data_IF_450370461004
#
_entry.id   IF_450370461004
#
_cell.length_a   1.000
_cell.length_b   1.000
_cell.length_c   1.000
_cell.angle_alpha   90.00
_cell.angle_beta   90.00
_cell.angle_gamma   90.00
#
_symmetry.space_group_name_H-M   'P 1'
#
loop_
_entity.id
_entity.type
_entity.pdbx_description
1 polymer ?
#
# COMPACT_ATOMS: atom_id res chain seq x y z
N UNK A 1 14.26 13.06 -24.02
CA UNK A 1 14.61 12.04 -22.99
C UNK A 1 13.40 10.73 -23.08
N UNK A 2 14.37 9.84 -24.27
CA UNK A 2 13.32 8.23 -24.36
C UNK A 2 13.67 7.08 -23.50
N UNK A 3 14.47 7.39 -22.17
CA UNK A 3 15.34 6.56 -21.62
C UNK A 3 14.44 5.80 -21.00
N UNK A 4 13.22 5.84 -20.33
CA UNK A 4 12.67 5.40 -19.32
C UNK A 4 11.74 4.38 -19.63
N UNK A 5 10.89 4.34 -20.78
CA UNK A 5 9.90 3.44 -20.85
C UNK A 5 10.64 2.00 -21.11
N UNK A 6 11.75 1.44 -21.95
CA UNK A 6 12.13 0.58 -22.09
C UNK A 6 12.71 0.09 -20.52
N UNK A 7 13.52 0.77 -19.95
CA UNK A 7 14.23 0.52 -18.95
C UNK A 7 13.20 0.44 -17.53
N UNK A 8 12.24 0.60 -17.61
CA UNK A 8 10.71 0.02 -16.68
C UNK A 8 10.09 -1.33 -17.24
N UNK A 9 10.39 -1.89 -18.51
CA UNK A 9 9.88 -2.83 -18.76
C UNK A 9 10.52 -4.45 -18.08
N UNK A 10 12.20 -4.00 -18.45
CA UNK A 10 13.14 -4.95 -18.19
C UNK A 10 13.15 -5.33 -16.60
N UNK A 11 13.11 -4.44 -15.23
CA UNK A 11 13.24 -4.74 -14.36
C UNK A 11 11.87 -5.14 -13.27
N UNK A 12 10.45 -4.79 -13.81
CA UNK A 12 9.35 -4.96 -13.28
C UNK A 12 9.12 -6.79 -13.35
N UNK A 13 10.07 -7.78 -14.31
CA UNK A 13 9.90 -8.95 -13.97
C UNK A 13 11.06 -9.89 -12.96
N UNK A 14 11.58 -9.19 -13.14
CA UNK A 14 13.24 -9.52 -12.11
C UNK A 14 12.48 -9.26 -10.65
N UNK A 15 11.70 -8.17 -10.19
CA UNK A 15 11.23 -7.98 -9.19
C UNK A 15 10.13 -8.68 -9.16
N UNK A 16 8.85 -9.30 -9.99
CA UNK A 16 8.08 -10.16 -9.87
C UNK A 16 8.83 -11.51 -9.92
N UNK A 17 9.48 -11.89 -10.43
CA UNK A 17 10.21 -13.12 -9.67
C UNK A 17 10.52 -12.63 -8.55
N UNK A 18 11.31 -11.68 -7.93
CA UNK A 18 11.50 -12.05 -6.50
C UNK A 18 10.68 -12.55 -5.42
N UNK A 19 9.57 -11.73 -5.61
CA UNK A 19 8.38 -11.33 -4.63
C UNK A 19 8.14 -13.36 -5.02
N UNK A 20 7.90 -13.59 -6.54
CA UNK A 20 7.35 -15.40 -6.78
C UNK A 20 8.50 -16.22 -5.80
N UNK A 21 9.88 -15.89 -5.97
CA UNK A 21 10.78 -16.44 -5.44
C UNK A 21 10.97 -16.39 -3.92
N UNK A 22 10.00 -15.60 -3.31
CA UNK A 22 10.36 -15.28 -1.82
C UNK A 22 11.83 -14.43 -1.28
N UNK A 23 12.63 -13.97 -2.24
CA UNK A 23 13.74 -13.62 -1.77
C UNK A 23 13.40 -12.24 -1.16
N UNK A 24 13.38 -12.64 0.22
CA UNK A 24 13.20 -11.05 1.08
C UNK A 24 14.38 -10.78 1.37
N UNK A 25 15.40 -11.35 1.24
CA UNK A 25 17.27 -11.14 1.26
C UNK A 25 17.37 -10.23 0.50
N UNK A 26 16.83 -10.34 -0.95
CA UNK A 26 17.28 -9.36 -2.28
C UNK A 26 16.60 -8.36 -2.18
N UNK A 27 15.19 -8.15 -1.59
CA UNK A 27 14.05 -6.95 -1.67
C UNK A 27 15.05 -5.85 -0.60
N UNK A 28 15.48 -6.86 0.19
CA UNK A 28 15.28 -5.96 1.40
C UNK A 28 17.14 -5.27 1.11
N UNK A 29 18.39 -6.23 0.55
CA UNK A 29 19.53 -5.88 0.13
C UNK A 29 19.68 -4.28 -0.98
N UNK A 30 18.37 -5.10 -2.09
CA UNK A 30 18.17 -3.97 -3.25
C UNK A 30 17.39 -2.52 -2.32
N UNK A 31 16.42 -2.72 -1.91
CA UNK A 31 15.96 -1.63 -1.00
C UNK A 31 17.41 -1.00 -0.28
N UNK A 32 18.12 -0.83 0.47
CA UNK A 32 19.14 -0.45 1.19
C UNK A 32 20.35 -0.57 0.71
N UNK A 33 20.71 -0.75 -0.67
CA UNK A 33 21.87 0.06 -0.95
C UNK A 33 21.71 0.98 -2.39
N UNK A 34 20.56 1.21 -2.94
CA UNK A 34 20.50 2.04 -3.71
C UNK A 34 19.26 3.07 -4.15
N UNK A 35 19.08 4.43 -4.19
CA UNK A 35 18.44 5.62 -4.25
C UNK A 35 17.79 5.60 -5.81
N UNK A 36 18.37 5.38 -6.41
CA UNK A 36 17.85 4.94 -8.24
C UNK A 36 16.52 3.68 -8.05
N UNK A 37 17.40 2.74 -7.22
CA UNK A 37 16.44 1.12 -7.39
C UNK A 37 15.11 1.73 -6.46
N UNK A 38 14.61 2.64 -5.17
CA UNK A 38 13.84 2.95 -4.63
C UNK A 38 13.55 4.02 -5.78
N UNK A 39 14.09 5.16 -6.66
CA UNK A 39 12.51 5.77 -7.17
C UNK A 39 11.97 4.89 -8.21
N UNK A 40 13.08 3.78 -9.02
CA UNK A 40 11.99 3.19 -9.71
C UNK A 40 11.19 2.47 -9.49
N UNK A 41 10.98 2.14 -7.99
CA UNK A 41 10.10 1.15 -7.57
C UNK A 41 8.94 2.06 -6.97
N UNK A 42 9.09 3.22 -6.72
CA UNK A 42 8.32 4.33 -6.70
C UNK A 42 7.67 4.06 -7.91
N UNK A 43 7.69 4.24 -9.33
CA UNK A 43 7.04 4.38 -10.11
C UNK A 43 6.19 3.32 -10.89
N UNK A 44 6.68 2.37 -10.77
CA UNK A 44 6.56 1.18 -11.35
C UNK A 44 5.69 -0.01 -10.75
N UNK A 45 4.75 -0.02 -9.67
CA UNK A 45 3.72 -0.65 -9.06
C UNK A 45 2.44 -0.34 -8.80
N UNK A 46 1.88 -0.87 -9.69
CA UNK A 46 0.64 -1.11 -9.39
C UNK A 46 0.19 -1.82 -7.95
N UNK A 47 -0.01 -0.86 -6.98
CA UNK A 47 -0.71 -1.53 -5.82
C UNK A 47 -1.62 -2.90 -5.86
N UNK A 48 -2.62 -2.89 -6.67
CA UNK A 48 -3.47 -3.88 -6.53
C UNK A 48 -3.09 -5.39 -7.01
N UNK A 49 -1.72 -5.09 -7.78
CA UNK A 49 -0.90 -6.11 -8.56
C UNK A 49 -0.41 -7.04 -7.93
N UNK A 50 0.28 -6.37 -6.48
CA UNK A 50 1.39 -6.40 -5.51
C UNK A 50 -0.05 -7.38 -4.48
N UNK A 51 -1.03 -6.66 -4.40
CA UNK A 51 -2.08 -7.54 -2.61
C UNK A 51 -2.54 -8.33 -3.39
N UNK A 52 -3.05 -8.81 -4.94
CA UNK A 52 -3.04 -10.25 -5.86
C UNK A 52 -1.74 -10.75 -5.81
N UNK A 53 -0.65 -10.41 -5.81
CA UNK A 53 -0.05 -11.21 -5.43
C UNK A 53 0.38 -11.63 -4.31
N UNK A 54 0.69 -11.25 -3.32
CA UNK A 54 1.02 -11.46 -2.04
C UNK A 54 -0.22 -11.88 -1.46
N UNK A 55 -1.74 -11.84 -1.92
CA UNK A 55 -2.86 -12.54 -1.48
C UNK A 55 -2.83 -13.98 -1.73
N UNK A 56 -2.37 -14.13 -2.96
CA UNK A 56 -2.72 -15.94 -3.42
C UNK A 56 -1.90 -16.56 -3.01
N UNK A 57 -1.05 -16.70 -1.75
CA UNK A 57 -0.26 -17.86 -1.49
C UNK A 57 0.13 -17.73 0.19
N UNK A 58 0.09 -18.36 0.88
CA UNK A 58 -0.14 -17.85 2.23
C UNK A 58 1.96 -17.76 2.59
N UNK A 59 2.80 -18.45 2.14
CA UNK A 59 3.81 -17.96 1.84
C UNK A 59 4.18 -16.35 1.80
N UNK A 60 3.61 -15.97 0.51
CA UNK A 60 3.63 -14.67 0.50
C UNK A 60 2.96 -13.53 1.14
N UNK A 61 1.53 -14.18 1.99
CA UNK A 61 1.34 -13.22 3.15
C UNK A 61 2.42 -13.20 4.18
N UNK A 62 2.87 -14.03 4.49
CA UNK A 62 4.04 -14.46 5.87
C UNK A 62 5.17 -12.98 5.33
N UNK A 63 5.72 -13.16 3.82
CA UNK A 63 6.63 -12.43 3.21
C UNK A 63 6.16 -11.37 3.65
N UNK A 64 4.97 -10.80 2.83
CA UNK A 64 4.11 -9.22 3.70
C UNK A 64 4.26 -8.73 4.97
N UNK A 65 3.80 -9.71 5.53
CA UNK A 65 3.65 -9.52 7.15
C UNK A 65 5.42 -9.25 7.52
N UNK A 66 6.35 -9.68 7.33
CA UNK A 66 7.84 -9.31 7.14
C UNK A 66 8.31 -8.09 6.59
N UNK A 67 7.78 -7.60 5.44
CA UNK A 67 8.08 -6.22 4.84
C UNK A 67 7.08 -5.58 6.03
N UNK A 68 5.98 -5.39 6.05
CA UNK A 68 5.36 -4.30 7.35
C UNK A 68 5.72 -4.43 8.24
N UNK A 69 6.22 -5.66 9.00
CA UNK A 69 6.78 -5.28 10.18
C UNK A 69 8.36 -4.81 10.12
N UNK A 70 9.42 -4.35 9.08
CA UNK A 70 9.87 -3.31 8.89
C UNK A 70 9.42 -1.69 8.15
N UNK A 71 9.61 -1.14 9.71
CA UNK A 71 9.03 0.07 9.58
C UNK A 71 9.48 1.27 8.16
N UNK A 72 10.89 0.57 7.45
CA UNK A 72 11.01 1.67 6.23
C UNK A 72 10.46 1.51 5.61
N UNK A 73 10.25 -0.09 5.08
CA UNK A 73 9.99 -0.53 3.90
C UNK A 73 8.72 -0.39 3.85
N UNK A 74 7.72 -0.73 5.26
CA UNK A 74 6.47 -0.21 5.41
C UNK A 74 6.09 1.64 5.09
N UNK A 75 6.79 1.98 5.34
CA UNK A 75 6.70 3.60 5.21
C UNK A 75 6.73 3.63 4.11
N UNK A 76 7.85 3.62 3.46
CA UNK A 76 8.16 3.64 1.83
C UNK A 76 7.26 2.82 1.11
N UNK A 77 6.67 1.73 1.27
CA UNK A 77 5.48 0.89 0.51
C UNK A 77 4.10 1.92 0.44
N UNK A 78 3.70 2.25 1.61
CA UNK A 78 2.49 3.00 2.10
C UNK A 78 2.65 4.56 1.28
N UNK A 79 3.88 5.06 0.98
CA UNK A 79 3.99 6.26 0.57
C UNK A 79 4.27 6.28 -0.98
N UNK A 80 4.93 5.33 -1.50
CA UNK A 80 5.06 5.07 -2.88
C UNK A 80 3.96 4.36 -3.32
N UNK A 81 3.17 3.63 -2.85
CA UNK A 81 2.11 3.52 -3.56
C UNK A 81 0.65 3.41 -2.87
N UNK A 82 -0.58 3.53 -3.82
CA UNK A 82 -2.06 3.58 -2.95
C UNK A 82 -2.19 2.51 -2.41
N UNK A 83 -1.10 1.55 -1.79
CA UNK A 83 -1.75 0.61 -0.83
C UNK A 83 -2.68 0.78 0.11
N UNK A 84 -2.57 1.58 0.99
CA UNK A 84 -3.64 2.09 1.97
C UNK A 84 -4.93 1.58 1.54
N UNK A 85 -5.26 2.41 0.02
CA UNK A 85 -6.44 2.30 -0.53
C UNK A 85 -7.31 1.04 -1.18
N UNK A 86 -6.05 0.04 -1.33
CA UNK A 86 -6.05 -0.87 -1.85
C UNK A 86 -6.17 -2.11 -0.74
N UNK A 87 -5.70 -1.98 0.35
CA UNK A 87 -5.71 -2.76 1.15
C UNK A 87 -7.17 -2.25 2.05
N UNK A 88 -7.50 -1.48 2.42
CA UNK A 88 -9.15 -0.57 2.30
C UNK A 88 -10.12 -1.26 1.31
N UNK A 89 -9.67 -1.00 -0.13
CA UNK A 89 -11.00 -1.50 -0.87
C UNK A 89 -11.25 -3.34 -0.60
N UNK A 90 -9.64 -3.99 -0.24
CA UNK A 90 -10.14 -5.52 -0.21
C UNK A 90 -10.30 -5.67 1.33
N UNK A 91 -10.62 -4.89 2.31
CA UNK A 91 -10.84 -5.29 3.40
C UNK A 91 -9.97 -6.13 4.02
N UNK A 92 -8.50 -5.60 3.96
CA UNK A 92 -7.41 -6.60 4.65
C UNK A 92 -7.05 -5.95 5.79
N UNK A 93 -8.06 -5.96 6.97
CA UNK A 93 -7.93 -5.44 8.24
C UNK A 93 -6.61 -5.69 8.76
N UNK A 94 -6.17 -7.00 8.89
CA UNK A 94 -4.79 -7.04 9.87
C UNK A 94 -3.87 -6.79 9.05
N UNK A 95 -3.70 -6.62 7.74
CA UNK A 95 -2.07 -5.58 7.14
C UNK A 95 -2.44 -3.86 7.38
N UNK A 96 -3.67 -3.44 7.44
CA UNK A 96 -4.28 -2.07 7.57
C UNK A 96 -3.68 -1.84 9.08
N UNK A 97 -3.86 -2.32 10.23
CA UNK A 97 -3.32 -2.58 11.19
C UNK A 97 -2.20 -2.14 11.50
N UNK A 98 -1.52 -3.29 11.04
CA UNK A 98 0.40 -2.85 10.67
C UNK A 98 0.36 -2.19 10.29
N UNK A 99 0.01 -1.32 9.09
CA UNK A 99 0.76 -0.35 8.04
C UNK A 99 -0.04 0.81 9.27
N UNK A 100 -0.78 0.92 9.59
CA UNK A 100 -1.48 2.21 10.93
C UNK A 100 -0.36 2.45 11.84
N UNK A 101 0.02 1.22 12.46
CA UNK A 101 0.90 0.76 13.55
C UNK A 101 2.33 1.31 13.05
N UNK A 102 2.95 1.02 11.97
CA UNK A 102 4.19 1.92 11.56
C UNK A 102 4.24 2.88 10.92
N UNK A 103 2.96 3.93 10.67
CA UNK A 103 2.46 4.92 10.29
C UNK A 103 1.33 5.24 10.41
N UNK A 104 1.08 6.34 11.88
CA UNK A 104 -0.17 6.54 11.96
C UNK A 104 -0.56 7.65 11.23
N UNK A 105 0.18 8.64 10.43
CA UNK A 105 -0.12 9.64 9.59
C UNK A 105 -0.79 9.03 8.68
N UNK A 106 -1.15 7.94 8.00
CA UNK A 106 -1.48 7.65 6.70
C UNK A 106 -3.15 7.95 6.72
N UNK A 107 -3.65 8.00 7.98
CA UNK A 107 -4.93 8.42 8.49
C UNK A 107 -5.39 9.20 7.90
N UNK A 108 -4.94 10.49 7.55
CA UNK A 108 -5.04 11.84 6.59
C UNK A 108 -4.47 11.82 5.60
N UNK A 109 -4.35 10.38 4.76
CA UNK A 109 -3.49 10.44 3.66
C UNK A 109 -5.17 10.31 2.31
N UNK A 110 -4.95 10.84 1.54
CA UNK A 110 -5.99 11.27 0.40
C UNK A 110 -5.73 10.76 -0.85
N UNK A 111 -7.08 10.57 -1.47
CA UNK A 111 -6.74 9.15 -2.98
C UNK A 111 -6.85 10.60 -3.89
N UNK A 112 -7.08 10.29 -4.99
CA UNK A 112 -7.06 11.16 -5.89
C UNK A 112 -8.61 12.07 -6.37
N UNK A 113 -9.12 11.69 -5.72
CA UNK A 113 -10.69 12.00 -5.29
C UNK A 113 -10.71 13.24 -4.19
N UNK A 114 -9.94 13.06 -3.34
CA UNK A 114 -9.51 13.79 -2.27
C UNK A 114 -10.06 12.92 -0.93
N UNK A 115 -10.47 11.79 -1.11
CA UNK A 115 -11.10 11.25 0.01
C UNK A 115 -9.94 10.54 1.19
N UNK A 116 -10.03 10.60 2.47
CA UNK A 116 -9.23 9.85 3.38
C UNK A 116 -9.99 8.56 3.68
N UNK A 117 -8.85 7.33 4.24
CA UNK A 117 -9.46 6.57 4.62
C UNK A 117 -10.67 6.08 5.20
N UNK A 118 -11.40 7.20 5.57
CA UNK A 118 -12.52 7.04 6.09
C UNK A 118 -13.43 7.28 4.92
N UNK A 119 -13.64 8.17 4.68
CA UNK A 119 -14.24 8.35 3.04
C UNK A 119 -14.15 7.39 1.88
N UNK A 120 -12.92 7.19 1.88
CA UNK A 120 -12.55 6.01 1.00
C UNK A 120 -13.26 4.34 1.69
N UNK A 121 -13.69 4.23 2.68
CA UNK A 121 -14.18 3.16 3.24
C UNK A 121 -15.21 3.02 3.26
N UNK A 122 -16.55 4.27 3.56
CA UNK A 122 -17.50 4.28 3.61
C UNK A 122 -18.50 4.52 1.95
N UNK A 123 -17.28 5.40 1.20
CA UNK A 123 -17.96 5.56 -0.58
C UNK A 123 -17.58 4.71 -1.46
N UNK A 124 -16.09 4.61 -1.55
CA UNK A 124 -15.47 3.42 -2.65
C UNK A 124 -15.91 2.12 -2.15
N UNK A 125 -15.33 1.28 -1.41
CA UNK A 125 -15.38 -0.11 -0.77
C UNK A 125 -16.16 -0.52 -1.40
N UNK A 126 -16.46 -1.77 -1.11
CA UNK A 126 -18.03 -2.40 -1.11
C UNK A 126 -18.36 -3.48 -0.60
N UNK A 127 -19.43 -3.42 0.25
CA UNK A 127 -19.73 -4.52 1.00
C UNK A 127 -19.43 -4.42 2.65
N UNK A 128 -19.76 -5.25 3.17
CA UNK A 128 -19.71 -4.95 4.52
C UNK A 128 -18.56 -4.81 5.37
N UNK A 129 -18.11 -3.32 6.12
CA UNK A 129 -16.95 -2.95 6.76
C UNK A 129 -16.61 -2.46 8.22
N UNK A 130 -18.06 -2.64 8.75
CA UNK A 130 -17.96 -2.48 10.11
C UNK A 130 -16.57 -1.94 11.41
N UNK A 131 -15.47 -3.22 11.00
CA UNK A 131 -14.59 -3.18 11.99
C UNK A 131 -13.80 -2.17 11.77
N UNK A 132 -13.60 -2.22 10.22
CA UNK A 132 -12.60 -1.26 9.61
C UNK A 132 -13.02 0.24 9.43
N UNK A 133 -14.13 0.75 9.76
CA UNK A 133 -14.54 1.85 9.97
C UNK A 133 -14.70 2.45 11.49
N UNK A 134 -14.82 1.36 12.55
CA UNK A 134 -14.55 1.35 13.79
C UNK A 134 -13.36 1.98 13.97
N UNK A 135 -12.61 0.73 13.40
CA UNK A 135 -10.83 1.19 14.21
C UNK A 135 -10.37 2.69 13.42
N UNK A 136 -10.95 3.11 11.94
CA UNK A 136 -10.62 4.11 11.70
C UNK A 136 -11.08 5.69 12.17
N UNK A 137 -12.16 5.27 12.98
CA UNK A 137 -12.66 6.24 13.98
C UNK A 137 -11.79 6.46 15.22
N UNK A 138 -11.24 5.08 15.48
CA UNK A 138 -10.78 4.87 16.89
C UNK A 138 -9.43 5.71 16.57
N UNK A 139 -8.86 5.89 15.63
CA UNK A 139 -7.50 6.15 14.84
C UNK A 139 -7.56 7.48 14.83
N UNK A 140 -8.61 8.43 15.18
CA UNK A 140 -9.00 9.69 15.14
C UNK A 140 -9.28 10.22 13.52
N UNK A 141 -9.69 9.69 12.76
CA UNK A 141 -10.04 10.16 11.39
C UNK A 141 -11.36 11.29 11.59
N UNK A 142 -10.56 12.63 10.47
CA UNK A 142 -11.75 13.90 10.71
C UNK A 142 -12.73 13.76 9.67
N UNK A 143 -14.38 13.71 10.90
CA UNK A 143 -15.43 12.85 10.76
C UNK A 143 -15.68 14.18 9.73
N UNK A 144 -15.02 15.38 9.73
CA UNK A 144 -16.26 16.49 9.05
C UNK A 144 -15.64 16.77 7.70
N UNK A 145 -14.59 15.43 7.26
CA UNK A 145 -14.21 16.22 6.43
C UNK A 145 -14.54 15.62 5.01
N UNK A 146 -14.27 16.45 3.70
CA UNK A 146 -15.36 16.10 2.41
C UNK A 146 -14.08 16.78 1.67
N UNK A 147 -14.73 15.30 0.73
CA UNK A 147 -14.01 15.44 -0.85
C UNK A 147 -14.24 16.37 -1.77
N UNK A 148 -13.10 16.37 -2.88
CA UNK A 148 -13.30 17.09 -3.70
C UNK A 148 -14.34 17.26 -4.78
N UNK A 149 -15.93 16.51 -4.08
CA UNK A 149 -16.62 16.39 -4.66
C UNK A 149 -17.85 17.08 -3.73
N UNK A 150 -17.37 17.44 -2.54
CA UNK A 150 -18.28 18.00 -1.48
C UNK A 150 -18.93 16.92 -0.57
N UNK A 151 -18.43 15.87 -0.88
CA UNK A 151 -19.36 14.75 -0.25
C UNK A 151 -18.62 14.10 1.36
N UNK A 152 -19.50 13.89 2.40
CA UNK A 152 -18.90 13.12 3.58
C UNK A 152 -19.52 12.08 3.86
N UNK A 153 -18.55 11.28 4.90
CA UNK A 153 -19.00 9.56 5.01
C UNK A 153 -20.12 9.35 5.71
#
# INVERSE_FOLDING_TARGET
>A
MYWNVEFYKTFQQPLKNLIISNRLDIILFVFNYNEQIKNFFQKSWNSEIIVDIIMGNQKRKQLFHAILDNKSLAIWLATSTDLLFVLLQRKQYTFLKKLFHQSPLLIHRLDEDGNDPLLYACLKARGCRHRIVEYLIEMGCDLERRNLQDKNF
#
